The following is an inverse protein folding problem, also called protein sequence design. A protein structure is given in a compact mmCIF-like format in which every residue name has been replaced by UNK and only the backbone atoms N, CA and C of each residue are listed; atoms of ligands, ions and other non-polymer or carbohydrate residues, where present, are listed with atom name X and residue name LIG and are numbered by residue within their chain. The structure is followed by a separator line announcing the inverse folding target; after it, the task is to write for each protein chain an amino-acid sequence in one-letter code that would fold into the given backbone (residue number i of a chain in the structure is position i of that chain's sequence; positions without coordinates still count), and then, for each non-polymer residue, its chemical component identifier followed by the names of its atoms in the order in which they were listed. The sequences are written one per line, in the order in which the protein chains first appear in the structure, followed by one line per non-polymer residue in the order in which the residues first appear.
data_IF_601020508440
#
_entry.id   IF_601020508440
#
_cell.length_a   1.000
_cell.length_b   1.000
_cell.length_c   1.000
_cell.angle_alpha   90.00
_cell.angle_beta   90.00
_cell.angle_gamma   90.00
#
_symmetry.space_group_name_H-M   'P 1'
#
loop_
_entity.id
_entity.type
_entity.pdbx_description
1 polymer ?
#
# COMPACT_ATOMS: atom_id res chain seq x y z
N UNK A 1 -11.29 19.67 1.68
CA UNK A 1 -10.78 17.73 2.32
C UNK A 1 -9.84 17.48 0.97
N UNK A 2 -8.84 17.72 0.30
CA UNK A 2 -8.18 17.10 -0.92
C UNK A 2 -7.85 15.61 -0.41
N UNK A 3 -8.57 15.06 -0.29
CA UNK A 3 -8.47 13.56 0.04
C UNK A 3 -7.50 13.00 -1.43
N UNK A 4 -5.99 12.16 -1.23
CA UNK A 4 -5.45 11.70 -2.03
C UNK A 4 -5.34 10.04 -0.97
N UNK A 5 -6.13 8.70 -2.31
CA UNK A 5 -5.96 7.65 -2.22
C UNK A 5 -5.22 6.46 -3.20
N UNK A 6 -4.81 5.54 -2.52
CA UNK A 6 -3.05 5.19 -2.71
C UNK A 6 -3.97 3.68 -2.68
N UNK A 7 -3.24 2.91 -3.55
CA UNK A 7 -3.86 1.81 -3.90
C UNK A 7 -2.69 0.89 -3.67
N UNK A 8 -2.01 -0.46 -2.80
CA UNK A 8 -1.40 -1.22 -2.82
C UNK A 8 -1.53 -2.28 -3.92
N UNK A 9 -0.20 -2.28 -4.70
CA UNK A 9 0.52 -3.26 -5.66
C UNK A 9 1.97 -3.67 -5.34
N UNK A 10 1.77 -5.20 -5.89
CA UNK A 10 3.25 -5.84 -5.79
C UNK A 10 3.69 -5.11 -7.13
N UNK A 11 5.01 -5.23 -6.67
CA UNK A 11 6.07 -4.37 -7.78
C UNK A 11 7.41 -4.96 -7.80
N UNK A 12 7.48 -5.66 -8.91
CA UNK A 12 9.18 -6.35 -9.39
C UNK A 12 9.93 -4.82 -9.84
N UNK A 13 11.34 -5.11 -9.66
CA UNK A 13 12.08 -3.41 -10.06
C UNK A 13 12.45 -4.23 -11.08
N UNK A 14 12.10 -3.68 -12.84
CA UNK A 14 13.04 -4.11 -13.80
C UNK A 14 14.41 -2.86 -13.57
N UNK A 15 13.89 -1.76 -13.53
CA UNK A 15 15.49 -0.86 -13.29
C UNK A 15 15.32 0.15 -12.58
N UNK A 16 16.41 1.19 -12.03
CA UNK A 16 16.75 1.65 -11.09
C UNK A 16 17.10 2.98 -12.07
N UNK A 17 17.03 4.49 -12.47
CA UNK A 17 17.34 5.85 -12.84
C UNK A 17 17.80 6.71 -11.86
N UNK A 18 18.56 6.44 -11.22
CA UNK A 18 19.19 7.18 -10.56
C UNK A 18 18.30 7.62 -9.14
N UNK A 19 18.54 8.12 -8.36
CA UNK A 19 18.28 7.99 -6.95
C UNK A 19 16.90 7.55 -6.69
N UNK A 20 15.90 8.40 -7.24
CA UNK A 20 14.22 7.84 -6.80
C UNK A 20 13.71 7.38 -8.01
N UNK A 21 13.85 7.48 -9.09
CA UNK A 21 13.37 6.72 -10.17
C UNK A 21 13.26 5.68 -10.42
N UNK A 22 12.48 4.78 -11.00
CA UNK A 22 12.30 3.24 -10.49
C UNK A 22 11.62 2.91 -12.11
N UNK A 23 12.00 1.88 -12.39
CA UNK A 23 11.27 0.92 -13.44
C UNK A 23 10.51 -0.26 -12.88
N UNK A 24 9.62 -0.72 -12.90
CA UNK A 24 8.95 -1.65 -12.16
C UNK A 24 7.86 -2.49 -13.72
N UNK A 25 7.32 -3.81 -12.96
CA UNK A 25 6.47 -4.30 -13.28
C UNK A 25 5.16 -4.53 -12.77
N UNK A 26 4.04 -4.45 -12.79
CA UNK A 26 3.17 -4.37 -11.66
C UNK A 26 2.42 -5.83 -11.58
N UNK A 27 3.20 -7.03 -12.22
CA UNK A 27 2.60 -8.07 -12.47
C UNK A 27 4.03 -9.23 -11.85
N UNK A 28 4.13 -10.68 -11.84
CA UNK A 28 5.14 -11.81 -12.08
C UNK A 28 5.74 -11.32 -13.27
N UNK A 29 6.97 -11.00 -13.69
CA UNK A 29 7.75 -10.60 -14.77
C UNK A 29 7.57 -11.89 -15.44
N UNK A 30 8.15 -13.19 -15.02
CA UNK A 30 8.56 -14.35 -15.32
C UNK A 30 7.06 -14.59 -16.18
N UNK A 31 5.66 -14.26 -16.17
CA UNK A 31 4.73 -14.55 -16.40
C UNK A 31 4.72 -14.20 -18.15
N UNK A 32 5.05 -13.09 -18.16
CA UNK A 32 4.88 -12.41 -19.37
C UNK A 32 6.80 -11.74 -20.30
N UNK A 33 7.31 -13.49 -19.66
CA UNK A 33 8.67 -13.59 -20.39
C UNK A 33 9.53 -12.53 -20.33
N UNK A 34 9.35 -11.68 -19.41
CA UNK A 34 10.25 -10.11 -18.71
C UNK A 34 9.94 -9.21 -19.61
N UNK A 35 9.24 -9.09 -20.45
CA UNK A 35 8.93 -8.11 -21.25
C UNK A 35 8.50 -6.62 -20.79
N UNK A 36 9.90 -6.23 -20.91
CA UNK A 36 9.86 -4.88 -20.65
C UNK A 36 8.74 -3.47 -20.99
N UNK A 37 8.28 -3.95 -21.99
CA UNK A 37 7.43 -3.33 -22.45
C UNK A 37 6.48 -2.71 -21.78
N UNK A 38 6.34 -4.11 -20.55
CA UNK A 38 5.67 -3.85 -19.57
C UNK A 38 5.71 -2.92 -18.68
N UNK A 39 6.91 -2.69 -18.47
CA UNK A 39 7.65 -1.31 -17.05
C UNK A 39 6.45 -0.10 -17.21
N UNK A 40 6.30 0.32 -16.14
CA UNK A 40 5.57 1.43 -15.12
C UNK A 40 7.12 2.25 -14.67
N UNK A 41 6.75 3.03 -14.80
CA UNK A 41 8.21 4.42 -14.76
C UNK A 41 7.56 5.01 -13.32
N UNK A 42 8.23 5.30 -12.00
CA UNK A 42 7.68 5.28 -10.60
C UNK A 42 8.84 6.64 -10.94
N UNK A 43 8.72 8.02 -9.80
CA UNK A 43 9.80 8.48 -9.21
C UNK A 43 9.39 8.27 -7.96
N UNK A 44 9.84 7.71 -6.86
CA UNK A 44 10.00 7.94 -5.64
C UNK A 44 10.22 8.84 -4.80
N UNK A 45 10.49 10.20 -5.51
CA UNK A 45 10.65 11.28 -4.79
C UNK A 45 9.25 12.35 -4.87
N UNK A 46 8.07 12.15 -5.69
CA UNK A 46 6.88 12.35 -5.70
C UNK A 46 5.81 12.18 -4.70
N UNK A 47 5.91 12.18 -3.67
CA UNK A 47 5.02 11.60 -2.38
C UNK A 47 4.88 13.02 -1.49
N UNK A 48 3.55 12.54 -0.50
CA UNK A 48 3.15 13.23 0.30
C UNK A 48 3.80 14.25 1.62
N UNK A 49 5.13 13.51 1.51
CA UNK A 49 5.95 14.44 2.26
C UNK A 49 6.54 15.77 1.13
N UNK A 50 6.96 15.55 0.16
CA UNK A 50 7.48 16.61 -0.83
C UNK A 50 6.05 17.44 -1.07
N UNK A 51 4.93 16.80 -1.14
CA UNK A 51 3.79 17.80 -1.06
C UNK A 51 3.68 19.09 0.08
N UNK A 52 3.30 18.16 1.42
CA UNK A 52 3.83 18.82 2.65
C UNK A 52 4.53 20.48 2.93
N UNK A 53 5.74 19.81 2.36
CA UNK A 53 7.47 20.69 2.23
C UNK A 53 7.05 22.11 1.19
N UNK A 54 5.72 21.85 0.11
CA UNK A 54 5.91 22.85 -0.89
C UNK A 54 6.45 22.72 -1.97
N UNK A 55 7.05 21.29 -2.51
CA UNK A 55 8.11 21.11 -3.37
C UNK A 55 7.59 20.43 -4.70
N UNK A 56 6.12 19.87 -4.58
CA UNK A 56 5.20 19.43 -5.47
C UNK A 56 4.26 20.01 -5.39
N UNK A 57 2.85 20.04 -5.84
CA UNK A 57 1.22 19.88 -6.19
C UNK A 57 0.81 18.98 -5.56
N UNK A 58 -0.17 18.85 -4.83
CA UNK A 58 -1.10 17.56 -4.71
C UNK A 58 -1.48 16.50 -5.90
N UNK A 59 -1.60 17.09 -7.01
CA UNK A 59 -1.60 16.35 -8.00
C UNK A 59 -0.85 15.77 -8.84
N UNK A 60 0.52 16.27 -8.17
CA UNK A 60 1.86 15.63 -8.84
C UNK A 60 2.41 13.76 -8.18
N UNK A 61 1.61 14.04 -6.80
CA UNK A 61 1.91 13.17 -5.71
C UNK A 61 1.90 11.72 -6.31
N UNK A 62 2.77 10.49 -6.81
CA UNK A 62 2.57 9.14 -7.51
C UNK A 62 2.92 7.99 -6.19
N UNK A 63 3.92 8.38 -5.36
CA UNK A 63 4.04 7.00 -4.41
C UNK A 63 3.70 7.76 -2.80
N UNK A 64 3.50 6.79 -2.29
CA UNK A 64 3.05 6.95 -0.62
C UNK A 64 4.51 7.13 0.29
N UNK A 65 5.36 7.80 1.51
CA UNK A 65 5.81 8.31 2.43
C UNK A 65 5.42 6.84 3.06
N UNK A 66 5.08 5.55 2.94
CA UNK A 66 5.17 4.40 4.12
C UNK A 66 6.15 4.28 4.89
N UNK A 67 5.72 4.20 6.24
CA UNK A 67 6.64 4.60 7.04
C UNK A 67 6.26 3.47 8.27
N UNK A 68 5.78 2.20 8.01
CA UNK A 68 6.44 0.88 8.82
C UNK A 68 7.53 0.38 8.21
N UNK A 69 8.14 -0.67 9.33
CA UNK A 69 9.32 -1.46 8.56
C UNK A 69 10.21 -0.77 8.00
N UNK A 70 10.78 0.53 7.83
CA UNK A 70 12.24 0.94 7.46
C UNK A 70 12.03 1.90 6.67
N UNK A 71 10.28 2.82 6.66
CA UNK A 71 10.67 4.01 5.91
C UNK A 71 10.36 4.27 4.58
N UNK A 72 10.18 3.36 3.88
CA UNK A 72 10.57 3.57 2.36
C UNK A 72 9.39 2.87 1.58
N UNK A 73 8.71 3.33 0.71
CA UNK A 73 8.39 2.51 -0.10
C UNK A 73 9.31 1.30 -0.99
N UNK A 74 8.99 0.23 -0.71
CA UNK A 74 9.97 -1.00 -0.94
C UNK A 74 9.22 -1.74 -2.23
N UNK A 75 9.86 -1.09 -3.24
CA UNK A 75 9.68 -2.38 -4.84
C UNK A 75 11.04 -3.38 -5.01
N UNK A 76 10.42 -4.30 -5.54
CA UNK A 76 11.06 -5.48 -5.30
C UNK A 76 11.14 -6.45 -5.15
N UNK A 77 11.98 -7.37 -5.21
CA UNK A 77 12.12 -8.68 -4.23
C UNK A 77 14.11 -8.07 -3.91
N UNK A 78 14.50 -8.73 -2.59
CA UNK A 78 16.01 -8.46 -2.40
C UNK A 78 16.43 -9.31 -3.48
N UNK A 79 17.11 -8.43 -4.12
CA UNK A 79 18.52 -9.95 -4.68
C UNK A 79 19.58 -10.04 -3.82
N UNK A 80 19.96 -11.13 -3.72
CA UNK A 80 19.50 -12.48 -4.56
C UNK A 80 18.38 -13.40 -4.49
N UNK A 81 17.98 -13.41 -3.13
CA UNK A 81 17.58 -14.36 -2.70
C UNK A 81 15.56 -14.64 -3.41
N UNK A 82 15.36 -13.45 -3.89
CA UNK A 82 13.75 -13.53 -4.79
C UNK A 82 12.78 -13.15 -4.18
N UNK A 83 13.09 -13.07 -2.51
CA UNK A 83 11.58 -12.76 -1.51
C UNK A 83 11.43 -11.05 -1.71
N UNK A 84 10.03 -10.67 -2.05
CA UNK A 84 9.49 -9.54 -1.77
C UNK A 84 9.35 -8.93 -0.21
N UNK A 85 10.04 -8.08 0.01
CA UNK A 85 9.47 -7.18 1.09
C UNK A 85 9.01 -5.80 0.87
N UNK A 86 7.44 -6.38 0.07
CA UNK A 86 6.50 -5.19 0.81
C UNK A 86 5.82 -4.91 -1.02
N UNK A 87 4.76 -4.04 -0.91
CA UNK A 87 3.49 -3.14 -1.25
C UNK A 87 4.17 -1.78 -2.35
N UNK A 88 4.29 -1.75 -3.39
CA UNK A 88 4.11 -0.21 -4.04
C UNK A 88 2.70 0.45 -3.85
N UNK A 89 2.95 1.30 -3.10
CA UNK A 89 1.51 2.17 -2.71
C UNK A 89 1.36 3.56 -3.60
N UNK A 90 0.72 3.22 -4.39
CA UNK A 90 0.56 4.31 -6.30
C UNK A 90 -0.59 5.00 -5.64
N UNK A 91 -0.59 6.22 -6.27
CA UNK A 91 -1.69 7.30 -5.65
C UNK A 91 -2.88 7.03 -6.85
N UNK A 92 -4.07 7.28 -6.40
CA UNK A 92 -5.10 6.96 -7.82
C UNK A 92 -5.15 7.90 -8.84
N UNK A 93 -4.46 9.12 -8.55
CA UNK A 93 -4.12 9.86 -10.04
C UNK A 93 -3.22 9.67 -10.72
N UNK A 94 -1.90 9.32 -10.59
CA UNK A 94 -1.16 8.63 -11.03
C UNK A 94 -1.47 6.98 -11.85
N UNK A 95 -2.10 5.99 -10.99
CA UNK A 95 -2.65 4.94 -11.40
C UNK A 95 -3.82 5.43 -12.99
N UNK A 96 -4.53 6.41 -13.16
CA UNK A 96 -5.28 6.94 -14.40
C UNK A 96 -4.18 7.53 -15.03
N UNK A 97 -3.37 8.26 -14.57
CA UNK A 97 -2.46 8.83 -16.02
C UNK A 97 -1.59 7.58 -16.60
N UNK A 98 -1.59 6.71 -15.91
CA UNK A 98 -1.05 5.34 -16.83
C UNK A 98 -2.29 4.70 -17.73
N UNK A 99 -3.22 5.29 -17.74
CA UNK A 99 -4.25 5.02 -18.96
C UNK A 99 -4.75 3.63 -18.75
N UNK A 100 -4.79 3.07 -17.19
CA UNK A 100 -5.49 1.98 -16.90
C UNK A 100 -4.44 0.61 -17.74
N UNK A 101 -3.02 0.79 -17.69
CA UNK A 101 -2.52 0.09 -17.88
C UNK A 101 -2.04 -0.88 -16.81
N UNK A 102 -1.71 -0.29 -15.94
CA UNK A 102 -2.48 -1.07 -14.52
C UNK A 102 -3.69 -1.84 -14.60
N UNK A 103 -3.16 -3.36 -14.66
CA UNK A 103 -4.52 -3.66 -13.98
C UNK A 103 -4.52 -3.48 -12.81
N UNK A 104 -5.40 -3.58 -12.00
CA UNK A 104 -5.80 -3.37 -10.54
C UNK A 104 -6.36 -4.72 -9.75
N UNK A 105 -5.23 -5.71 -11.04
CA UNK A 105 -5.39 -7.23 -10.35
C UNK A 105 -4.22 -7.88 -9.82
N UNK A 106 -3.51 -6.98 -9.97
CA UNK A 106 -2.09 -7.20 -8.73
C UNK A 106 -2.65 -6.78 -7.17
N UNK A 107 -4.20 -7.28 -6.69
CA UNK A 107 -3.45 -8.02 -5.29
C UNK A 107 -3.06 -8.86 -5.57
N UNK A 108 -2.62 -9.00 -3.71
CA UNK A 108 -1.93 -10.61 -3.71
C UNK A 108 -3.07 -11.19 -3.87
N UNK A 109 -2.84 -12.85 -4.69
CA UNK A 109 -4.31 -13.91 -4.85
C UNK A 109 -4.73 -14.10 -4.11
N UNK A 110 -4.80 -13.27 -2.88
CA UNK A 110 -5.76 -13.53 -1.63
C UNK A 110 -7.55 -12.52 -2.51
N UNK A 111 -8.41 -13.88 -1.69
CA UNK A 111 -9.86 -12.93 -2.16
C UNK A 111 -9.90 -11.53 -1.12
N UNK A 112 -11.12 -10.73 -1.34
CA UNK A 112 -11.49 -9.79 -0.67
C UNK A 112 -12.02 -8.46 -1.85
N UNK A 113 -12.26 -7.38 -0.41
CA UNK A 113 -12.42 -6.22 -1.56
C UNK A 113 -11.68 -5.39 -1.40
N UNK A 114 -12.23 -4.27 -2.40
CA UNK A 114 -11.03 -3.03 -3.05
C UNK A 114 -10.21 -2.19 -2.11
N UNK A 115 -11.59 -2.01 -0.81
CA UNK A 115 -11.39 -1.17 0.19
C UNK A 115 -9.93 -1.89 1.07
N UNK A 116 -10.23 -3.19 1.36
CA UNK A 116 -9.32 -3.49 2.21
C UNK A 116 -7.71 -3.43 1.57
N UNK A 117 -7.25 -2.81 0.75
CA UNK A 117 -6.25 -2.89 -0.21
C UNK A 117 -5.95 -1.27 -0.44
N UNK A 118 -6.60 -0.29 0.08
CA UNK A 118 -6.59 0.57 -0.15
C UNK A 118 -6.08 1.19 0.94
N UNK A 119 -5.51 2.21 0.88
CA UNK A 119 -5.28 3.56 1.90
C UNK A 119 -5.52 4.76 1.43
N UNK A 120 -5.72 5.91 2.65
CA UNK A 120 -6.21 6.95 2.16
C UNK A 120 -5.54 8.01 2.97
N UNK A 121 -4.69 9.14 2.41
CA UNK A 121 -4.46 10.29 3.20
C UNK A 121 -5.41 11.44 3.08
N UNK A 122 -5.27 12.21 3.79
CA UNK A 122 -5.93 13.40 3.82
C UNK A 122 -5.03 14.75 4.26
N UNK A 123 -4.71 15.75 3.02
CA UNK A 123 -3.98 16.49 3.12
C UNK A 123 -4.01 18.16 3.49
N UNK A 124 -5.41 18.20 4.37
CA UNK A 124 -5.78 19.25 4.59
C UNK A 124 -7.63 18.84 5.09
N UNK A 125 -7.59 20.05 6.09
CA UNK A 125 -8.98 19.63 7.16
C UNK A 125 -8.31 19.51 8.23
N UNK A 126 -9.18 18.96 8.94
CA UNK A 126 -8.92 18.15 10.21
C UNK A 126 -8.56 17.19 10.60
N UNK A 127 -8.57 15.92 9.20
CA UNK A 127 -7.62 14.71 9.59
C UNK A 127 -6.38 15.13 8.95
N UNK A 128 -5.80 16.52 8.68
CA UNK A 128 -4.64 16.67 7.80
C UNK A 128 -3.58 15.85 8.21
N UNK A 129 -3.08 15.40 7.21
CA UNK A 129 -1.17 14.45 7.37
C UNK A 129 -1.72 13.31 8.22
N UNK A 130 -2.96 12.77 8.42
CA UNK A 130 -3.70 11.41 8.94
C UNK A 130 -3.75 10.36 7.82
N UNK A 131 -3.59 9.27 7.88
CA UNK A 131 -3.72 8.13 7.06
C UNK A 131 -4.59 6.88 7.72
N UNK A 132 -5.25 6.40 7.19
CA UNK A 132 -6.27 5.62 7.31
C UNK A 132 -6.09 4.58 6.10
N UNK A 133 -5.92 3.29 6.61
CA UNK A 133 -5.88 1.84 6.34
C UNK A 133 -7.93 1.17 5.95
N UNK A 134 -8.38 0.96 5.03
CA UNK A 134 -9.38 0.17 4.88
C UNK A 134 -9.29 -0.89 5.30
N UNK A 135 -10.43 -1.24 5.75
CA UNK A 135 -10.33 -2.77 6.21
C UNK A 135 -12.19 -3.30 6.37
N UNK A 136 -12.40 -4.22 6.32
CA UNK A 136 -13.77 -5.04 6.54
C UNK A 136 -14.05 -5.04 8.00
N UNK A 137 -14.94 -4.44 8.32
CA UNK A 137 -15.38 -4.56 9.44
C UNK A 137 -16.82 -4.73 10.19
N UNK A 138 -16.86 -5.27 11.43
CA UNK A 138 -18.58 -4.85 11.93
C UNK A 138 -18.44 -4.04 12.75
N UNK A 139 -19.66 -3.41 13.24
CA UNK A 139 -19.59 -2.46 14.32
C UNK A 139 -20.76 -3.65 14.74
N UNK A 140 -20.38 -4.42 16.28
CA UNK A 140 -21.22 -4.74 16.70
C UNK A 140 -22.22 -4.87 17.97
N UNK A 141 -20.89 -3.59 18.84
CA UNK A 141 -21.61 -3.23 20.09
C UNK A 141 -21.17 -1.24 20.04
N UNK A 142 -21.98 -0.81 20.81
CA UNK A 142 -21.47 0.87 21.20
C UNK A 142 -21.94 1.23 22.48
N UNK A 143 -20.63 1.65 23.45
CA UNK A 143 -20.68 1.55 24.50
C UNK A 143 -20.06 2.91 25.06
N UNK A 144 -21.01 4.17 25.24
CA UNK A 144 -19.85 4.82 25.07
C UNK A 144 -19.42 6.05 23.40
N UNK A 145 -18.53 6.70 24.34
CA UNK A 145 -17.82 6.84 23.17
C UNK A 145 -16.97 5.65 22.64
N UNK A 146 -16.89 4.56 23.14
CA UNK A 146 -16.34 3.32 22.14
C UNK A 146 -17.24 2.45 21.44
N UNK A 147 -16.84 1.78 20.47
CA UNK A 147 -17.73 0.47 19.89
C UNK A 147 -16.90 -0.85 19.66
N UNK A 148 -16.92 -1.86 19.98
CA UNK A 148 -16.88 -3.19 19.97
C UNK A 148 -16.86 -3.24 17.84
N UNK A 149 -15.83 -3.23 17.81
CA UNK A 149 -15.77 -3.67 16.18
C UNK A 149 -14.98 -5.28 16.37
N UNK A 150 -15.70 -6.33 15.16
CA UNK A 150 -15.04 -7.25 15.01
C UNK A 150 -14.44 -6.75 13.47
N UNK A 151 -13.37 -6.97 12.95
CA UNK A 151 -12.16 -6.49 12.05
C UNK A 151 -11.43 -7.90 11.84
N UNK A 152 -11.77 -7.94 10.15
CA UNK A 152 -10.69 -9.01 9.22
C UNK A 152 -9.74 -8.39 9.13
N UNK A 153 -9.03 -9.61 8.62
CA UNK A 153 -7.42 -9.66 8.47
C UNK A 153 -7.74 -9.18 6.37
N UNK A 154 -7.03 -7.98 6.21
CA UNK A 154 -7.04 -7.44 5.15
C UNK A 154 -7.20 -9.03 3.92
N UNK A 155 -8.00 -8.84 3.17
CA UNK A 155 -8.28 -10.24 2.02
C UNK A 155 -9.03 -11.81 2.53
N UNK A 156 -9.44 -11.38 3.67
CA UNK A 156 -9.65 -12.71 3.90
C UNK A 156 -11.07 -12.51 4.92
N UNK A 157 -12.03 -11.42 4.02
CA UNK A 157 -13.08 -11.13 4.03
C UNK A 157 -14.43 -12.05 3.56
N UNK A 158 -13.72 -12.69 2.36
CA UNK A 158 -15.04 -13.24 1.80
C UNK A 158 -14.85 -14.59 1.92
N UNK A 159 -13.86 -15.11 2.69
CA UNK A 159 -13.19 -16.51 3.01
C UNK A 159 -13.66 -16.98 4.47
N UNK A 160 -14.02 -16.16 5.49
CA UNK A 160 -13.98 -16.60 6.90
C UNK A 160 -14.57 -15.45 7.82
N UNK A 161 -14.45 -15.46 8.92
CA UNK A 161 -14.53 -15.07 10.44
C UNK A 161 -13.50 -13.82 10.72
N UNK A 162 -14.10 -12.81 11.06
CA UNK A 162 -12.91 -11.59 11.70
C UNK A 162 -12.01 -12.06 12.61
N UNK A 163 -10.81 -11.35 12.81
CA UNK A 163 -9.49 -11.91 13.24
C UNK A 163 -9.78 -11.68 14.66
N UNK A 164 -10.93 -10.58 14.97
CA UNK A 164 -10.75 -10.74 16.76
C UNK A 164 -12.11 -9.46 16.97
N UNK A 165 -12.60 -8.98 17.83
CA UNK A 165 -12.85 -7.64 18.14
C UNK A 165 -12.20 -7.08 19.07
N UNK A 166 -12.30 -5.46 18.27
CA UNK A 166 -11.52 -4.28 19.35
C UNK A 166 -12.38 -3.57 19.89
N UNK A 167 -12.12 -2.58 20.98
CA UNK A 167 -12.74 -1.51 21.00
C UNK A 167 -12.20 -0.15 20.42
N UNK A 168 -13.16 0.50 20.13
CA UNK A 168 -12.74 1.17 19.42
C UNK A 168 -13.10 2.90 19.38
N UNK A 169 -12.32 3.92 19.86
CA UNK A 169 -13.04 5.48 19.75
C UNK A 169 -13.01 5.42 18.03
N UNK A 170 -14.09 5.36 17.22
CA UNK A 170 -14.47 5.41 16.08
C UNK A 170 -14.53 7.22 15.86
N UNK A 171 -14.87 7.68 16.70
CA UNK A 171 -14.61 9.30 16.16
C UNK A 171 -13.43 9.89 16.01
N UNK A 172 -12.56 9.46 16.93
CA UNK A 172 -10.56 9.59 16.79
C UNK A 172 -10.16 8.98 16.32
N UNK A 173 -10.75 7.33 15.89
CA UNK A 173 -9.99 6.66 15.15
C UNK A 173 -10.25 5.98 13.92
N UNK A 174 -11.51 6.33 13.40
CA UNK A 174 -12.34 6.21 12.51
C UNK A 174 -11.90 7.47 11.24
N UNK A 175 -11.85 7.28 9.99
CA UNK A 175 -12.40 8.11 8.99
C UNK A 175 -14.16 8.50 9.03
N UNK A 176 -14.46 9.75 9.36
CA UNK A 176 -15.71 10.36 9.08
C UNK A 176 -16.81 9.80 8.14
N UNK A 177 -16.36 9.29 6.97
CA UNK A 177 -17.10 8.49 6.02
C UNK A 177 -17.85 7.61 6.45
N UNK A 178 -17.76 6.91 7.44
CA UNK A 178 -17.64 5.40 7.86
C UNK A 178 -19.10 5.19 9.31
N UNK A 179 -19.66 6.17 9.77
CA UNK A 179 -20.76 5.33 10.59
C UNK A 179 -21.36 4.65 9.85
N UNK A 180 -21.23 3.19 10.14
CA UNK A 180 -22.17 1.88 9.82
C UNK A 180 -23.21 1.67 10.91
N UNK A 181 -24.75 1.19 10.19
CA UNK A 181 -25.23 0.38 10.90
C UNK A 181 -24.82 -0.29 11.90
N UNK A 182 -24.88 -0.78 13.09
CA UNK A 182 -24.34 -2.20 13.92
C UNK A 182 -24.97 -3.53 13.37
N UNK A 183 -24.06 -4.56 13.04
CA UNK A 183 -24.25 -5.44 12.51
C UNK A 183 -24.13 -5.64 10.88
N UNK A 184 -24.12 -4.89 10.32
CA UNK A 184 -23.88 -4.61 9.06
C UNK A 184 -22.18 -4.57 8.30
N UNK A 185 -21.48 -5.64 8.44
CA UNK A 185 -20.31 -5.95 8.07
C UNK A 185 -19.81 -4.94 6.66
N UNK A 186 -18.72 -4.40 6.64
CA UNK A 186 -18.16 -3.85 5.19
C UNK A 186 -17.09 -2.81 5.42
N UNK A 187 -16.63 -1.68 4.50
CA UNK A 187 -15.70 -0.90 4.64
C UNK A 187 -15.66 -0.08 6.34
N UNK A 188 -14.66 0.03 6.37
CA UNK A 188 -14.43 0.96 7.71
C UNK A 188 -12.78 1.40 7.23
N UNK A 189 -12.64 2.63 7.43
CA UNK A 189 -11.12 3.14 7.23
C UNK A 189 -10.66 3.72 8.44
N UNK A 190 -9.63 2.90 9.18
CA UNK A 190 -9.20 2.71 10.58
C UNK A 190 -7.64 3.33 10.35
N UNK A 191 -7.37 4.31 11.20
CA UNK A 191 -6.09 5.36 11.50
C UNK A 191 -4.91 4.53 11.48
N UNK A 192 -3.68 4.85 10.69
CA UNK A 192 -2.80 3.89 11.08
C UNK A 192 -2.55 3.73 12.60
N UNK A 193 -2.53 4.85 13.31
CA UNK A 193 -2.35 4.54 15.03
C UNK A 193 -3.19 3.45 15.31
N UNK A 194 -4.64 3.55 15.00
CA UNK A 194 -5.28 2.32 15.98
C UNK A 194 -5.27 0.95 15.17
N UNK A 195 -4.73 0.91 13.84
CA UNK A 195 -4.51 -0.50 13.48
C UNK A 195 -2.74 -0.70 13.88
N UNK A 196 -2.26 -0.06 14.54
CA UNK A 196 -0.84 -0.17 15.07
C UNK A 196 -1.31 -1.22 16.29
N UNK A 197 -2.21 -0.22 17.38
CA UNK A 197 -2.44 -1.25 18.68
C UNK A 197 -3.15 -2.66 18.13
N UNK A 198 -3.27 -3.18 16.81
CA UNK A 198 -4.02 -4.56 17.09
C UNK A 198 -3.15 -5.15 16.38
N UNK A 199 -3.01 -6.47 16.83
CA UNK A 199 -2.39 -7.53 16.66
C UNK A 199 -2.85 -8.43 14.88
N UNK A 200 -3.02 -7.39 13.86
CA UNK A 200 -3.45 -8.10 12.80
C UNK A 200 -2.21 -8.55 12.31
N UNK A 201 -2.44 -9.25 11.15
CA UNK A 201 -1.43 -10.05 10.73
C UNK A 201 -0.92 -8.53 9.71
N UNK A 202 0.97 -8.22 9.98
CA UNK A 202 1.39 -6.90 9.53
C UNK A 202 0.33 -6.54 7.93
N UNK A 203 -0.28 -5.31 7.86
CA UNK A 203 -1.32 -5.04 7.49
C UNK A 203 -1.03 -4.99 5.91
N UNK A 204 -1.47 -5.63 4.69
CA UNK A 204 -1.01 -5.13 3.24
C UNK A 204 0.36 -5.23 2.44
N UNK A 205 0.87 -5.69 3.09
CA UNK A 205 2.25 -6.36 2.55
C UNK A 205 1.84 -7.68 2.00
N UNK A 206 1.75 -7.77 0.55
CA UNK A 206 1.19 -8.85 0.36
C UNK A 206 2.28 -10.09 -0.04
N UNK A 207 2.24 -11.26 0.84
CA UNK A 207 3.03 -11.94 1.29
C UNK A 207 3.68 -12.66 -0.60
N UNK A 208 4.56 -12.82 -1.18
CA UNK A 208 4.52 -12.64 -2.57
C UNK A 208 6.43 -13.20 -3.05
N UNK A 209 6.33 -14.32 -3.20
CA UNK A 209 7.74 -14.92 -3.57
C UNK A 209 7.65 -14.81 -5.21
N UNK A 210 8.94 -13.65 -5.42
CA UNK A 210 9.34 -13.98 -6.97
C UNK A 210 9.47 -15.22 -7.76
N UNK A 211 9.71 -15.69 -8.65
CA UNK A 211 10.04 -16.99 -9.08
C UNK A 211 11.32 -16.32 -9.82
N UNK A 212 12.94 -16.36 -9.26
CA UNK A 212 14.07 -15.80 -9.53
C UNK A 212 14.32 -16.29 -11.15
N UNK A 213 14.95 -15.50 -12.12
CA UNK A 213 15.04 -15.60 -13.47
C UNK A 213 16.63 -16.81 -13.31
N UNK A 214 16.68 -18.01 -13.95
CA UNK A 214 17.25 -19.18 -13.97
C UNK A 214 18.57 -18.49 -14.83
N UNK A 215 19.06 -17.99 -14.95
CA UNK A 215 20.08 -16.96 -15.79
C UNK A 215 21.16 -16.71 -15.09
N UNK A 216 22.44 -17.29 -15.30
CA UNK A 216 23.74 -16.41 -14.84
C UNK A 216 24.17 -14.93 -14.55
N UNK A 217 24.05 -14.30 -13.56
CA UNK A 217 24.45 -13.27 -12.95
C UNK A 217 25.62 -12.89 -13.92
N UNK A 218 25.52 -11.81 -14.62
CA UNK A 218 26.39 -11.14 -15.27
C UNK A 218 26.80 -10.26 -14.12
N UNK A 219 27.80 -10.12 -13.68
CA UNK A 219 28.68 -9.03 -13.13
C UNK A 219 28.30 -7.65 -13.22
N UNK A 220 26.98 -7.06 -12.65
CA UNK A 220 27.10 -5.57 -12.56
C UNK A 220 28.08 -5.42 -11.21
N UNK A 221 29.35 -4.90 -12.07
CA UNK A 221 30.18 -4.50 -11.12
C UNK A 221 30.01 -2.66 -10.67
N UNK A 222 29.50 -2.95 -9.16
CA UNK A 222 28.77 -1.70 -8.87
C UNK A 222 31.21 -1.05 -9.59
N UNK A 223 30.98 0.51 -9.43
CA UNK A 223 31.91 0.76 -9.40
C UNK A 223 32.30 1.11 -7.69
N UNK A 224 33.18 0.57 -7.53
CA UNK A 224 34.16 0.67 -5.78
C UNK A 224 34.37 2.01 -6.02
N UNK A 225 34.02 3.09 -5.37
CA UNK A 225 34.38 4.23 -5.08
C UNK A 225 35.91 4.15 -4.77
N UNK A 226 36.84 5.06 -5.34
CA UNK A 226 37.77 4.92 -5.28
C UNK A 226 38.01 5.83 -4.32
N UNK A 227 38.70 4.73 -2.76
CA UNK A 227 39.25 5.73 -1.97
C UNK A 227 40.18 6.44 -2.33
N UNK A 228 40.43 7.62 -2.06
CA UNK A 228 41.77 8.75 -1.93
C UNK A 228 42.81 7.62 -1.04
#
# INVERSE_FOLDING_TARGET
MSKVTFHGLPAWVGALHGPTVCEWWSSDPAKSSWDRSLLNTIDLALTPAAAIAGRITIAQIQADDFTANGGRTTIGPLWPGGAMLGACWVSATYLVKLGGKLTTGARPALPGHDYEWTMVQYFDGEQQNRRFYGLHTNVVQTKGALSLVEVWSPGTSTLGKPTGPWWIDLAAGADHLAPRPPNQPGPMFLDTTTIGHMTLIEPKNPPFRGSAPLFAAPELAWPRAARC
#
